data_IF_024957979814
#
_entry.id   IF_024957979814
#
_cell.length_a   1.000
_cell.length_b   1.000
_cell.length_c   1.000
_cell.angle_alpha   90.00
_cell.angle_beta   90.00
_cell.angle_gamma   90.00
#
_symmetry.space_group_name_H-M   'P 1'
#
loop_
_entity.id
_entity.type
_entity.pdbx_description
1 polymer ?
#
# COMPACT_ATOMS: atom_id res chain seq x y z
N UNK A 1 20.98 7.86 -15.90
CA UNK A 1 20.35 7.14 -17.33
C UNK A 1 19.34 8.57 -18.26
N UNK A 2 19.86 8.56 -19.37
CA UNK A 2 19.61 9.79 -20.31
C UNK A 2 17.76 9.09 -21.08
N UNK A 3 17.10 10.30 -20.99
CA UNK A 3 15.65 10.01 -21.01
C UNK A 3 15.47 10.83 -22.58
N UNK A 4 14.94 9.89 -23.84
CA UNK A 4 14.73 10.81 -24.64
C UNK A 4 13.33 10.26 -24.89
N UNK A 5 12.43 11.23 -25.10
CA UNK A 5 11.29 11.22 -25.45
C UNK A 5 9.80 10.65 -24.52
N UNK A 6 10.28 10.21 -23.20
CA UNK A 6 9.10 10.09 -22.52
C UNK A 6 8.66 8.78 -22.29
N UNK A 7 8.85 7.91 -23.16
CA UNK A 7 8.82 6.44 -23.51
C UNK A 7 9.59 5.58 -22.74
N UNK A 8 8.64 4.83 -21.83
CA UNK A 8 8.47 3.93 -21.00
C UNK A 8 9.14 2.63 -22.76
N UNK A 9 10.28 2.25 -22.26
CA UNK A 9 11.08 1.23 -23.16
C UNK A 9 11.60 0.03 -22.01
N UNK A 10 11.07 -0.39 -21.43
CA UNK A 10 11.32 -1.67 -20.36
C UNK A 10 11.06 -3.39 -20.77
N UNK A 11 11.69 -3.99 -20.62
CA UNK A 11 11.21 -5.42 -20.82
C UNK A 11 10.07 -5.95 -19.90
N UNK A 12 9.87 -5.21 -19.32
CA UNK A 12 9.00 -5.84 -18.06
C UNK A 12 7.53 -5.59 -18.24
N UNK A 13 6.67 -6.02 -17.75
CA UNK A 13 4.81 -5.88 -17.44
C UNK A 13 4.96 -5.03 -17.18
N UNK A 14 4.23 -3.85 -17.37
CA UNK A 14 3.80 -2.39 -16.84
C UNK A 14 2.57 -2.89 -15.09
N UNK A 15 3.39 -3.21 -14.16
CA UNK A 15 2.76 -3.25 -12.47
C UNK A 15 1.33 -2.11 -12.83
N UNK A 16 0.93 -1.06 -13.47
CA UNK A 16 0.20 -0.10 -14.08
C UNK A 16 -0.94 -0.72 -14.84
N UNK A 17 -0.67 -1.78 -15.63
CA UNK A 17 -1.76 -2.15 -16.56
C UNK A 17 -2.21 -3.27 -16.01
N UNK A 18 -2.46 -3.91 -14.88
CA UNK A 18 -3.98 -4.20 -14.21
C UNK A 18 -4.58 -3.24 -13.52
N UNK A 19 -4.11 -1.92 -13.19
CA UNK A 19 -5.24 -0.73 -12.71
C UNK A 19 -5.79 -0.04 -13.91
N UNK A 20 -7.13 0.46 -13.34
CA UNK A 20 -8.09 1.51 -14.09
C UNK A 20 -7.37 2.33 -14.49
N UNK A 21 -6.84 2.71 -15.32
CA UNK A 21 -6.11 4.24 -16.23
C UNK A 21 -6.55 5.13 -15.35
N UNK A 22 -7.60 5.62 -14.79
CA UNK A 22 -8.78 6.21 -13.97
C UNK A 22 -7.56 6.53 -12.55
N UNK A 23 -7.58 5.23 -11.86
CA UNK A 23 -7.34 5.13 -10.62
C UNK A 23 -5.74 5.56 -10.62
N UNK A 24 -4.98 5.73 -11.98
CA UNK A 24 -3.49 5.48 -12.02
C UNK A 24 -3.27 7.02 -12.35
N UNK A 25 -4.07 7.77 -13.25
CA UNK A 25 -4.60 9.16 -13.35
C UNK A 25 -4.80 9.96 -11.94
N UNK A 26 -5.47 9.63 -11.28
CA UNK A 26 -6.23 9.80 -9.90
C UNK A 26 -5.20 10.24 -8.37
N UNK A 27 -4.68 8.91 -8.80
CA UNK A 27 -3.33 8.65 -7.77
C UNK A 27 -2.02 10.10 -8.36
N UNK A 28 -1.58 9.85 -9.88
CA UNK A 28 -0.98 10.62 -10.50
C UNK A 28 -1.26 12.14 -10.15
N UNK A 29 -2.96 12.62 -10.25
CA UNK A 29 -3.88 14.12 -10.25
C UNK A 29 -3.39 14.64 -8.39
N UNK A 30 -3.53 13.71 -7.76
CA UNK A 30 -3.51 13.48 -6.08
C UNK A 30 -2.01 13.65 -5.68
N UNK A 31 -0.99 13.07 -6.36
CA UNK A 31 0.38 13.10 -5.83
C UNK A 31 0.80 14.88 -6.73
N UNK A 32 0.52 14.92 -7.76
CA UNK A 32 0.87 16.43 -8.37
C UNK A 32 0.29 17.35 -8.13
N UNK A 33 -1.34 17.46 -7.17
CA UNK A 33 -2.09 17.95 -6.80
C UNK A 33 -1.23 18.56 -5.42
N UNK A 34 -0.42 17.54 -4.43
CA UNK A 34 0.09 17.40 -3.16
C UNK A 34 1.86 18.51 -3.49
N UNK A 35 2.24 18.09 -4.44
CA UNK A 35 3.44 18.93 -4.55
C UNK A 35 3.84 20.52 -5.78
N UNK A 36 2.86 21.11 -5.12
CA UNK A 36 3.09 22.55 -5.48
C UNK A 36 4.46 23.65 -5.74
N UNK A 37 5.67 22.50 -4.88
CA UNK A 37 6.86 23.50 -4.62
C UNK A 37 7.92 22.92 -5.94
N UNK A 38 8.18 21.56 -5.93
CA UNK A 38 9.10 20.66 -6.86
C UNK A 38 8.47 19.67 -7.39
N UNK A 39 7.33 19.61 -7.97
CA UNK A 39 6.94 18.31 -8.34
C UNK A 39 7.51 17.29 -9.26
N UNK A 40 7.27 15.98 -8.71
CA UNK A 40 7.84 14.95 -9.34
C UNK A 40 6.46 14.69 -10.37
N UNK A 41 6.98 14.49 -11.67
CA UNK A 41 6.01 14.10 -12.61
C UNK A 41 5.32 12.76 -12.16
N UNK A 42 3.90 12.50 -13.08
CA UNK A 42 3.29 11.42 -13.20
C UNK A 42 4.45 9.74 -13.56
N UNK A 43 5.25 10.18 -14.86
CA UNK A 43 6.04 9.35 -15.63
C UNK A 43 7.40 9.03 -14.16
N UNK A 44 7.75 10.14 -13.24
CA UNK A 44 8.85 9.96 -12.09
C UNK A 44 8.74 9.03 -11.21
N UNK A 45 6.46 8.67 -10.64
CA UNK A 45 6.07 8.34 -10.19
C UNK A 45 6.68 6.62 -10.41
N UNK A 46 5.64 6.32 -11.83
CA UNK A 46 5.89 5.13 -12.26
C UNK A 46 7.10 4.55 -12.68
N UNK A 47 8.22 5.59 -12.43
CA UNK A 47 10.09 5.20 -12.71
C UNK A 47 10.15 5.05 -11.35
N UNK A 48 9.86 5.69 -10.74
CA UNK A 48 10.13 5.27 -8.83
C UNK A 48 9.50 3.86 -8.38
N UNK A 49 8.11 3.79 -8.65
CA UNK A 49 7.32 2.24 -8.52
C UNK A 49 8.25 0.77 -9.23
N UNK A 50 8.61 1.31 -10.30
CA UNK A 50 9.22 -0.24 -11.03
C UNK A 50 10.53 -0.11 -11.41
N UNK A 51 11.10 0.79 -10.35
CA UNK A 51 13.03 0.92 -10.58
C UNK A 51 13.25 -0.24 -9.62
N UNK A 52 12.30 -1.01 -8.67
CA UNK A 52 13.37 -1.38 -7.88
C UNK A 52 13.67 -0.57 -6.76
N UNK A 53 13.77 0.59 -6.37
CA UNK A 53 14.65 1.23 -5.92
C UNK A 53 13.66 2.20 -4.77
N UNK A 54 12.39 1.30 -4.84
CA UNK A 54 11.10 2.35 -3.77
C UNK A 54 11.62 1.73 -2.08
N UNK A 55 11.96 2.08 -1.40
CA UNK A 55 12.34 1.84 -0.44
C UNK A 55 11.03 2.39 1.40
N UNK A 56 10.58 3.30 0.74
CA UNK A 56 9.53 3.93 1.97
C UNK A 56 8.16 4.11 1.04
N UNK A 57 7.48 3.54 2.01
CA UNK A 57 5.55 4.58 0.69
C UNK A 57 4.85 4.35 1.96
N UNK A 58 4.89 5.98 2.25
CA UNK A 58 3.98 6.48 3.32
C UNK A 58 3.05 7.15 3.08
N UNK A 59 2.10 6.22 2.90
CA UNK A 59 0.33 6.67 2.52
C UNK A 59 0.10 7.27 3.97
N UNK A 60 -0.19 8.60 4.21
CA UNK A 60 -1.03 9.04 5.74
C UNK A 60 -2.00 9.33 5.00
N UNK A 61 -3.20 9.47 5.81
CA UNK A 61 -4.34 9.75 6.08
C UNK A 61 -4.68 11.06 5.68
N UNK A 62 -4.69 11.12 4.36
CA UNK A 62 -6.00 12.29 3.90
C UNK A 62 -7.29 11.92 4.49
N UNK A 63 -7.76 13.19 5.14
CA UNK A 63 -9.35 13.04 5.25
C UNK A 63 -9.88 12.53 4.86
N UNK A 64 -10.58 11.56 4.74
CA UNK A 64 -11.70 11.00 3.52
C UNK A 64 -12.82 11.61 2.85
N UNK A 65 -12.94 13.04 3.83
CA UNK A 65 -13.79 13.91 3.31
C UNK A 65 -12.50 15.27 2.06
N UNK A 66 -11.44 14.95 1.98
CA UNK A 66 -10.76 15.39 1.34
C UNK A 66 -10.20 14.65 0.15
N UNK A 67 -10.16 13.57 0.49
CA UNK A 67 -10.03 12.62 -0.60
C UNK A 67 -10.96 12.34 -1.35
N UNK A 68 -12.64 12.09 -0.85
CA UNK A 68 -13.59 12.59 -1.90
C UNK A 68 -13.81 13.82 -2.61
N UNK A 69 -13.82 14.64 -1.69
CA UNK A 69 -13.44 16.25 -2.51
C UNK A 69 -12.63 16.46 -3.47
N UNK A 70 -11.38 15.75 -3.18
CA UNK A 70 -10.37 16.31 -4.56
C UNK A 70 -11.10 15.49 -5.46
N UNK A 71 -11.72 13.83 -5.14
CA UNK A 71 -12.13 12.75 -6.00
C UNK A 71 -13.24 13.40 -7.04
N UNK A 72 -14.51 14.04 -5.79
CA UNK A 72 -15.52 14.62 -6.55
C UNK A 72 -15.00 15.93 -7.75
N UNK A 73 -14.24 16.45 -7.56
CA UNK A 73 -13.61 17.70 -8.24
C UNK A 73 -13.27 17.42 -9.18
N UNK A 74 -12.97 15.99 -9.29
CA UNK A 74 -12.24 15.51 -10.79
C UNK A 74 -13.41 15.23 -11.79
N UNK A 75 -14.27 14.23 -11.04
CA UNK A 75 -16.08 13.95 -11.50
C UNK A 75 -16.93 15.13 -11.41
N UNK A 76 -17.03 15.30 -12.82
CA UNK A 76 -18.42 16.95 -12.97
C UNK A 76 -19.72 16.16 -13.26
N UNK A 77 -20.42 16.01 -12.19
CA UNK A 77 -21.67 15.56 -12.29
C UNK A 77 -22.05 13.79 -12.27
N UNK A 78 -22.53 13.48 -11.46
CA UNK A 78 -23.97 12.31 -11.21
C UNK A 78 -24.07 11.77 -10.07
N UNK A 79 -25.19 12.32 -9.04
CA UNK A 79 -26.09 11.70 -8.62
C UNK A 79 -25.39 10.78 -6.75
N UNK A 80 -25.15 11.69 -5.80
CA UNK A 80 -25.19 11.48 -4.86
C UNK A 80 -25.89 9.99 -4.10
N UNK A 81 -26.77 9.34 -4.82
CA UNK A 81 -27.42 8.12 -4.30
C UNK A 81 -26.26 6.76 -4.90
N UNK A 82 -25.27 6.91 -5.77
CA UNK A 82 -24.16 6.01 -5.97
C UNK A 82 -23.22 5.96 -4.86
N UNK A 83 -22.94 7.07 -3.57
CA UNK A 83 -21.88 7.12 -3.10
C UNK A 83 -20.95 5.97 -2.42
N UNK A 84 -21.91 4.89 -1.78
CA UNK A 84 -21.38 3.71 -0.83
C UNK A 84 -20.68 2.48 -1.79
N UNK A 85 -21.92 2.19 -3.01
CA UNK A 85 -21.33 1.07 -3.39
C UNK A 85 -20.21 1.42 -4.50
N UNK A 86 -20.05 2.81 -4.90
CA UNK A 86 -18.54 3.71 -5.69
C UNK A 86 -17.58 4.03 -4.64
N UNK A 87 -17.85 4.53 -3.44
CA UNK A 87 -16.39 4.16 -1.99
C UNK A 87 -15.96 2.58 -1.99
N UNK A 88 -16.51 1.60 -2.56
CA UNK A 88 -16.56 0.21 -1.85
C UNK A 88 -15.69 0.07 -3.27
N UNK A 89 -16.27 0.24 -4.67
CA UNK A 89 -15.26 -0.27 -5.64
C UNK A 89 -14.14 0.84 -5.81
N UNK A 90 -14.06 2.18 -5.51
CA UNK A 90 -12.83 2.62 -5.67
C UNK A 90 -11.61 2.18 -4.39
N UNK A 91 -12.43 1.77 -2.83
CA UNK A 91 -11.66 1.12 -1.69
C UNK A 91 -10.73 0.09 -2.78
N UNK A 92 -12.14 -1.01 -3.17
CA UNK A 92 -11.35 -2.52 -3.84
C UNK A 92 -10.57 -2.12 -5.11
N UNK A 93 -9.95 -0.88 -5.99
CA UNK A 93 -9.71 -0.85 -7.11
C UNK A 93 -8.23 -0.26 -6.28
N UNK A 94 -8.24 0.33 -5.44
CA UNK A 94 -6.90 0.92 -4.38
C UNK A 94 -6.18 -0.31 -3.92
N UNK A 95 -7.44 -0.85 -3.26
CA UNK A 95 -6.65 -2.07 -2.61
C UNK A 95 -6.19 -3.11 -3.65
N UNK A 96 -6.69 -3.35 -4.79
CA UNK A 96 -6.05 -4.61 -5.81
C UNK A 96 -4.98 -3.60 -6.31
N UNK A 97 -4.64 -1.96 -6.32
CA UNK A 97 -3.43 -1.44 -6.73
C UNK A 97 -2.76 -1.40 -5.93
N UNK A 98 -2.82 -1.30 -4.65
CA UNK A 98 -1.86 -1.74 -3.53
C UNK A 98 -1.29 -2.37 -3.52
N UNK A 99 -1.68 -3.81 -3.40
CA UNK A 99 -1.08 -5.01 -3.44
C UNK A 99 0.01 -5.28 -4.12
N UNK A 100 -0.70 -5.12 -5.90
CA UNK A 100 0.07 -5.25 -7.21
C UNK A 100 1.31 -4.66 -7.24
N UNK A 101 1.44 -3.31 -6.58
CA UNK A 101 2.47 -2.35 -6.00
C UNK A 101 3.72 -3.25 -5.72
N UNK A 102 2.80 -3.20 -4.44
CA UNK A 102 4.04 -3.79 -3.13
C UNK A 102 4.43 -5.58 -3.63
N UNK A 103 3.95 -6.10 -4.59
CA UNK A 103 4.37 -7.32 -4.82
C UNK A 103 5.20 -7.35 -5.56
N UNK A 104 5.82 -6.05 -6.56
CA UNK A 104 6.77 -5.86 -7.40
C UNK A 104 7.93 -4.73 -6.30
N UNK A 105 7.70 -4.66 -5.04
CA UNK A 105 8.84 -3.98 -4.27
C UNK A 105 9.56 -4.42 -3.28
N UNK A 106 10.57 -5.10 -3.91
CA UNK A 106 11.44 -6.40 -3.19
C UNK A 106 12.14 -5.29 -1.70
N UNK A 107 12.82 -4.23 -2.41
CA UNK A 107 13.24 -3.83 -1.41
C UNK A 107 12.68 -2.52 -0.58
N UNK A 108 11.06 -2.59 -0.54
CA UNK A 108 10.78 -1.72 0.60
C UNK A 108 11.22 -2.32 1.93
N UNK A 109 11.61 -1.00 2.93
CA UNK A 109 11.74 -1.09 4.33
C UNK A 109 10.67 -0.46 4.92
N UNK A 110 9.72 0.87 4.94
CA UNK A 110 9.09 1.48 5.47
C UNK A 110 7.71 1.40 4.78
N UNK A 111 6.84 0.70 5.21
CA UNK A 111 4.88 0.96 5.35
C UNK A 111 4.69 1.33 6.06
N UNK A 112 3.41 2.12 5.38
CA UNK A 112 2.51 2.83 6.40
C UNK A 112 1.05 2.90 4.87
N UNK A 113 0.58 3.19 5.73
CA UNK A 113 -0.83 2.74 4.61
C UNK A 113 -2.35 2.64 5.83
N UNK A 114 -3.27 3.80 5.63
CA UNK A 114 -4.19 3.55 5.77
C UNK A 114 -5.55 2.61 4.92
N UNK A 115 -4.95 2.32 3.59
CA UNK A 115 -5.88 1.59 2.58
C UNK A 115 -5.64 0.03 3.63
N UNK A 116 -6.77 -1.09 2.95
CA UNK A 116 -6.50 -2.60 3.08
C UNK A 116 -6.31 -2.90 1.82
N UNK A 117 -5.06 -3.92 1.86
CA UNK A 117 -4.64 -4.89 1.20
C UNK A 117 -4.27 -6.21 1.12
N UNK A 118 -4.33 -7.03 0.34
CA UNK A 118 -3.96 -8.21 0.71
C UNK A 118 -2.42 -8.35 0.71
N UNK A 119 -2.29 -8.57 2.51
CA UNK A 119 -0.68 -8.53 2.88
C UNK A 119 0.36 -9.88 2.30
N UNK A 120 -0.43 -11.02 1.67
CA UNK A 120 0.49 -11.70 1.04
C UNK A 120 1.42 -10.48 0.21
N UNK A 121 0.84 -9.89 -0.32
CA UNK A 121 1.40 -8.53 -1.50
C UNK A 121 3.01 -8.50 -0.95
N UNK A 122 3.07 -8.43 0.25
CA UNK A 122 4.04 -8.06 1.42
C UNK A 122 5.34 -9.58 1.07
N UNK A 123 5.00 -10.84 0.76
CA UNK A 123 5.81 -11.73 0.87
C UNK A 123 7.36 -11.29 0.46
N UNK A 124 6.94 -10.54 -0.55
CA UNK A 124 8.53 -10.41 -1.45
C UNK A 124 8.96 -9.17 -0.66
N UNK A 125 8.66 -8.30 0.13
CA UNK A 125 9.44 -7.22 0.66
C UNK A 125 10.21 -7.93 2.13
N UNK A 126 11.52 -8.31 1.46
CA UNK A 126 12.22 -9.26 2.31
C UNK A 126 12.94 -8.20 3.09
N UNK A 127 13.33 -7.24 3.18
CA UNK A 127 13.73 -5.67 3.73
C UNK A 127 13.10 -5.12 4.83
N UNK A 128 11.88 -4.92 4.74
CA UNK A 128 11.06 -4.09 5.16
C UNK A 128 11.14 -4.43 6.70
N UNK A 129 11.74 -3.22 7.12
CA UNK A 129 11.54 -3.26 8.95
C UNK A 129 10.81 -2.14 9.55
N UNK A 130 9.60 -1.95 8.96
CA UNK A 130 8.44 -0.93 9.59
C UNK A 130 7.30 -1.20 9.09
N UNK A 131 6.10 -2.09 9.45
CA UNK A 131 5.11 -1.74 9.14
C UNK A 131 4.28 -1.60 9.70
N UNK A 132 3.04 -0.49 8.99
CA UNK A 132 2.01 0.27 9.63
C UNK A 132 0.98 0.32 9.54
N UNK A 133 -0.31 -0.47 9.62
CA UNK A 133 -1.63 -0.66 9.23
C UNK A 133 -2.53 0.48 9.65
N UNK A 134 -3.12 1.56 8.94
CA UNK A 134 -4.46 2.21 10.00
C UNK A 134 -5.90 1.29 9.30
N UNK A 135 -5.49 0.33 9.50
CA UNK A 135 -7.06 -0.88 8.98
C UNK A 135 -7.06 -2.19 9.58
N UNK A 136 -7.97 -2.57 9.69
CA UNK A 136 -7.60 -3.81 10.36
C UNK A 136 -7.21 -5.05 9.35
N UNK A 137 -6.52 -5.79 9.49
CA UNK A 137 -6.65 -7.14 8.41
C UNK A 137 -7.24 -8.29 8.56
N UNK A 138 -8.40 -8.40 7.31
CA UNK A 138 -9.54 -9.58 7.26
C UNK A 138 -8.92 -11.22 7.36
N UNK A 139 -7.70 -10.86 7.01
CA UNK A 139 -6.36 -11.94 7.27
C UNK A 139 -6.04 -11.90 8.22
N UNK A 140 -5.40 -13.16 8.56
CA UNK A 140 -4.10 -13.45 9.31
C UNK A 140 -3.03 -12.33 9.31
N UNK A 141 -2.52 -11.97 10.00
CA UNK A 141 -1.68 -10.91 10.74
C UNK A 141 -0.75 -11.56 9.83
N UNK A 142 -0.34 -12.35 9.89
CA UNK A 142 1.22 -12.83 9.59
C UNK A 142 1.29 -13.50 7.60
N UNK A 143 0.38 -12.88 7.19
CA UNK A 143 0.45 -13.69 5.93
C UNK A 143 1.18 -13.07 4.68
N UNK A 144 1.94 -11.92 5.65
CA UNK A 144 2.92 -11.22 5.14
C UNK A 144 4.44 -12.10 4.77
N UNK A 145 4.00 -12.65 5.46
CA UNK A 145 5.37 -13.80 5.85
C UNK A 145 5.84 -14.61 4.59
N UNK A 146 7.21 -14.80 4.03
CA UNK A 146 7.13 -15.74 3.25
C UNK A 146 7.24 -17.01 3.13
N UNK A 147 6.35 -18.22 2.56
CA UNK A 147 6.45 -19.38 2.56
C UNK A 147 7.13 -20.18 1.78
N UNK A 148 7.68 -21.40 2.30
CA UNK A 148 8.57 -22.09 1.04
C UNK A 148 8.38 -23.77 1.80
N UNK A 149 7.47 -24.58 0.88
CA UNK A 149 6.81 -25.37 0.88
C UNK A 149 6.24 -25.51 2.86
N UNK A 150 5.64 -25.03 2.63
CA UNK A 150 4.51 -24.67 3.81
C UNK A 150 5.15 -24.36 5.12
N UNK A 151 6.24 -23.87 5.34
CA UNK A 151 7.00 -23.61 5.94
C UNK A 151 6.96 -21.94 6.45
N UNK A 152 6.54 -21.00 7.07
CA UNK A 152 7.01 -20.00 6.99
C UNK A 152 8.68 -19.81 7.52
N UNK A 153 9.14 -18.51 6.43
CA UNK A 153 10.10 -18.36 6.32
C UNK A 153 10.53 -17.23 7.37
N UNK A 154 11.61 -16.68 8.33
CA UNK A 154 12.06 -16.11 9.02
C UNK A 154 12.35 -14.49 8.35
N UNK A 155 11.23 -13.92 9.05
CA UNK A 155 11.97 -11.78 8.18
C UNK A 155 12.37 -11.35 9.36
N UNK A 156 13.95 -11.13 9.17
CA UNK A 156 14.75 -11.28 9.97
C UNK A 156 14.74 -9.23 10.34
N UNK A 157 14.27 -8.95 9.20
CA UNK A 157 14.73 -6.96 8.85
C UNK A 157 13.13 -6.41 10.03
N UNK A 158 12.29 -7.12 10.32
CA UNK A 158 11.17 -6.02 10.79
C UNK A 158 11.27 -6.20 11.75
N UNK A 159 11.30 -4.90 12.61
CA UNK A 159 11.25 -3.72 13.90
C UNK A 159 10.51 -3.13 14.49
N UNK A 160 9.17 -3.04 13.42
CA UNK A 160 8.30 -2.32 14.13
C UNK A 160 7.41 -2.94 13.22
N UNK A 161 5.87 -3.14 13.75
CA UNK A 161 4.93 -3.81 13.20
C UNK A 161 3.74 -3.06 14.49
N UNK A 162 2.82 -2.35 13.68
CA UNK A 162 1.76 -1.73 14.49
C UNK A 162 0.52 -1.53 12.95
N UNK A 163 -0.46 -2.37 14.00
CA UNK A 163 -1.88 -1.90 13.77
C UNK A 163 -3.05 -0.94 14.18
N UNK A 164 -3.05 0.19 13.43
CA UNK A 164 -3.61 1.37 14.14
C UNK A 164 -5.33 1.03 13.57
N UNK A 165 -6.13 1.31 14.45
CA UNK A 165 -7.59 1.41 13.65
C UNK A 165 -8.69 2.02 15.32
N UNK A 166 -8.82 3.16 14.45
CA UNK A 166 -10.11 3.86 14.96
C UNK A 166 -11.51 3.61 15.74
N UNK A 167 -11.84 2.58 15.49
CA UNK A 167 -13.12 1.88 16.00
C UNK A 167 -12.77 0.72 16.67
N UNK A 168 -11.23 0.37 17.26
CA UNK A 168 -11.46 -0.50 18.20
C UNK A 168 -12.00 -0.13 19.74
N UNK A 169 -13.84 -0.53 19.04
CA UNK A 169 -14.66 -0.92 20.19
C UNK A 169 -14.34 -2.48 20.52
N UNK A 170 -13.57 -2.85 21.00
CA UNK A 170 -13.56 -4.70 21.25
C UNK A 170 -13.56 -5.34 20.43
N UNK A 171 -12.76 -5.58 19.51
CA UNK A 171 -12.41 -7.02 18.88
C UNK A 171 -10.89 -7.48 19.10
N UNK A 172 -10.99 -8.55 19.83
CA UNK A 172 -9.95 -9.43 20.08
C UNK A 172 -8.54 -9.23 19.41
N UNK A 173 -7.70 -8.64 20.18
CA UNK A 173 -6.73 -9.06 18.87
C UNK A 173 -6.01 -10.26 18.87
N UNK A 174 -5.53 -10.71 17.29
CA UNK A 174 -5.59 -12.39 17.32
C UNK A 174 -3.97 -12.86 17.67
N UNK A 175 -4.33 -13.08 19.23
CA UNK A 175 -3.06 -13.70 20.05
C UNK A 175 -2.19 -15.07 19.17
N UNK A 176 -3.18 -15.85 18.09
CA UNK A 176 -1.99 -16.93 17.91
C UNK A 176 -1.37 -15.65 16.30
N UNK A 177 -1.50 -15.29 15.55
CA UNK A 177 -0.80 -14.67 15.00
C UNK A 177 0.40 -13.54 15.25
N UNK A 178 -0.41 -12.91 16.65
CA UNK A 178 0.97 -12.57 17.47
C UNK A 178 2.16 -13.02 17.70
N UNK A 179 1.76 -14.60 18.43
CA UNK A 179 2.48 -15.17 18.66
C UNK A 179 3.32 -16.22 17.10
N UNK A 180 2.89 -16.10 16.02
CA UNK A 180 3.47 -16.63 14.76
C UNK A 180 4.52 -15.51 14.51
N UNK A 181 4.50 -14.01 14.63
CA UNK A 181 4.63 -12.51 14.04
C UNK A 181 6.21 -12.92 15.10
N UNK A 182 5.80 -13.16 16.33
CA UNK A 182 6.89 -13.06 17.39
C UNK A 182 8.16 -14.16 16.67
N UNK A 183 7.60 -15.33 16.55
CA UNK A 183 8.52 -16.68 16.29
C UNK A 183 9.12 -16.57 15.03
N UNK A 184 8.48 -15.51 14.14
CA UNK A 184 9.22 -15.77 12.97
C UNK A 184 9.88 -13.80 12.50
N UNK A 185 9.85 -13.04 13.28
CA UNK A 185 10.22 -11.85 13.43
C UNK A 185 11.04 -12.01 14.65
N UNK A 186 12.33 -12.30 13.98
CA UNK A 186 13.40 -12.09 15.47
C UNK A 186 14.00 -10.73 15.57
N UNK A 187 14.01 -9.60 14.64
CA UNK A 187 14.09 -8.50 15.08
C UNK A 187 12.95 -7.15 15.66
N UNK A 188 12.00 -7.88 15.89
CA UNK A 188 10.59 -6.93 16.39
C UNK A 188 11.20 -6.83 17.47
N UNK A 189 11.16 -5.22 17.63
CA UNK A 189 11.51 -4.24 19.12
C UNK A 189 10.49 -3.66 19.36
N UNK A 190 9.52 -3.72 18.76
CA UNK A 190 8.31 -3.06 18.64
C UNK A 190 6.95 -3.62 18.11
N UNK A 191 5.81 -3.85 19.11
CA UNK A 191 4.74 -4.72 18.24
C UNK A 191 3.64 -3.89 18.90
N UNK A 192 2.95 -2.82 18.40
CA UNK A 192 1.24 -1.97 18.82
C UNK A 192 0.54 -2.02 17.74
N UNK A 193 -0.45 -2.30 19.05
CA UNK A 193 -1.87 -2.46 18.85
C UNK A 193 -2.80 -0.73 19.50
N UNK A 194 -3.34 -0.02 18.33
CA UNK A 194 -4.00 1.35 19.04
C UNK A 194 -5.31 1.41 18.17
#
# INVERSE_FOLDING_TARGET
>A
MNLRDGIYKSCRKNPFSVMNSKIVDDIMSAALNHQRVNGFRADDLEQLLTSEELRELKIYEMNERDWYRAWLRSEVSVARTRSEVFAAQLRSEISEALGSLLENTPNLKDLHSPFSFDLKALRNCRKLSRLRLHFQPQQHWYEFLAKEKDHFQTHKCLEFFTVCHQNLISENVPNDDVVIILQHCPGLTSFGIY
#
